data_IF_552204790593
#
_entry.id   IF_552204790593
#
_cell.length_a   1.000
_cell.length_b   1.000
_cell.length_c   1.000
_cell.angle_alpha   90.00
_cell.angle_beta   90.00
_cell.angle_gamma   90.00
#
_symmetry.space_group_name_H-M   'P 1'
#
loop_
_entity.id
_entity.type
_entity.pdbx_description
1 polymer ?
#
# COMPACT_ATOMS: atom_id res chain seq x y z
N UNK A 1 3.57 11.24 -52.54
CA UNK A 1 4.10 11.44 -51.57
C UNK A 1 4.50 12.53 -52.21
N UNK A 2 4.16 13.89 -51.61
CA UNK A 2 4.33 15.71 -51.60
C UNK A 2 5.12 15.97 -51.19
N UNK A 3 5.43 14.94 -49.56
CA UNK A 3 6.35 15.87 -48.53
C UNK A 3 7.44 14.67 -48.16
N UNK A 4 8.60 14.44 -47.75
CA UNK A 4 9.43 13.54 -47.43
C UNK A 4 10.45 14.31 -46.72
N UNK A 5 10.75 14.31 -45.54
CA UNK A 5 11.77 14.19 -44.14
C UNK A 5 12.38 12.82 -44.35
N UNK A 6 14.07 13.03 -43.88
CA UNK A 6 14.75 12.23 -43.51
C UNK A 6 14.70 11.83 -42.28
N UNK A 7 14.46 10.61 -41.56
CA UNK A 7 13.90 10.27 -40.35
C UNK A 7 14.66 8.82 -39.87
N UNK A 8 15.47 8.22 -39.11
CA UNK A 8 16.68 8.01 -38.14
C UNK A 8 15.82 6.22 -38.41
N UNK A 9 16.07 5.31 -39.02
CA UNK A 9 15.55 3.82 -38.84
C UNK A 9 15.27 3.43 -37.52
N UNK A 10 16.30 3.88 -36.65
CA UNK A 10 16.26 3.24 -35.27
C UNK A 10 15.18 3.99 -34.41
N UNK A 11 14.64 4.70 -34.23
CA UNK A 11 13.60 5.57 -34.15
C UNK A 11 12.20 4.96 -34.38
N UNK A 12 12.40 4.24 -35.98
CA UNK A 12 11.20 3.55 -35.98
C UNK A 12 11.36 2.71 -35.66
N UNK A 13 12.08 1.85 -35.31
CA UNK A 13 12.33 0.29 -34.66
C UNK A 13 12.31 0.56 -33.00
N UNK A 14 12.39 1.94 -32.45
CA UNK A 14 12.01 2.07 -31.31
C UNK A 14 10.54 2.10 -31.29
N UNK A 15 9.83 2.98 -31.47
CA UNK A 15 8.41 3.66 -31.17
C UNK A 15 7.23 2.84 -31.97
N UNK A 16 7.59 1.62 -33.18
CA UNK A 16 7.52 0.93 -34.20
C UNK A 16 8.17 -0.35 -33.88
N UNK A 17 8.16 -0.78 -33.01
CA UNK A 17 8.96 -2.32 -32.90
C UNK A 17 8.52 -3.59 -33.69
N UNK A 18 7.26 -3.51 -33.84
CA UNK A 18 6.03 -4.49 -34.08
C UNK A 18 6.22 -4.09 -36.00
N UNK A 19 6.34 -2.67 -36.10
CA UNK A 19 6.34 -2.83 -37.85
C UNK A 19 7.43 -3.02 -38.49
N UNK A 20 8.64 -2.20 -37.77
CA UNK A 20 10.11 -1.60 -38.24
C UNK A 20 11.42 -2.32 -37.13
N UNK A 21 11.73 -2.46 -38.35
CA UNK A 21 13.48 -2.97 -37.77
C UNK A 21 14.39 -2.99 -38.60
N UNK A 22 15.31 -2.36 -37.59
CA UNK A 22 16.92 -2.26 -38.34
C UNK A 22 17.84 -3.62 -38.45
N UNK A 23 18.14 -3.54 -39.79
CA UNK A 23 18.98 -4.92 -40.40
C UNK A 23 20.33 -4.15 -40.64
N UNK A 24 21.28 -4.37 -39.72
CA UNK A 24 22.58 -4.14 -39.68
C UNK A 24 23.43 -5.00 -40.76
N UNK A 25 24.24 -4.49 -41.76
CA UNK A 25 25.22 -4.87 -42.35
C UNK A 25 26.02 -6.17 -42.14
N UNK A 26 26.58 -6.42 -40.81
CA UNK A 26 27.36 -6.82 -39.74
C UNK A 26 26.88 -7.88 -39.18
N UNK A 27 26.63 -9.18 -39.69
CA UNK A 27 25.83 -9.77 -39.04
C UNK A 27 25.99 -10.62 -37.18
N UNK A 28 25.52 -9.67 -36.35
CA UNK A 28 25.13 -10.83 -35.03
C UNK A 28 23.88 -10.48 -34.56
N UNK A 29 22.73 -10.94 -35.70
CA UNK A 29 21.23 -10.55 -35.64
C UNK A 29 20.49 -11.70 -34.62
N UNK A 30 20.95 -12.66 -34.30
CA UNK A 30 20.69 -13.71 -33.16
C UNK A 30 19.91 -13.09 -31.75
N UNK A 31 20.97 -11.67 -31.46
CA UNK A 31 20.65 -11.62 -30.16
C UNK A 31 19.69 -10.63 -30.08
N UNK A 32 19.57 -9.36 -31.30
CA UNK A 32 18.91 -8.18 -31.00
C UNK A 32 17.13 -8.24 -30.92
N UNK A 33 16.55 -9.23 -32.33
CA UNK A 33 15.33 -9.49 -32.17
C UNK A 33 14.73 -10.38 -31.04
N UNK A 34 15.71 -11.28 -30.54
CA UNK A 34 14.66 -11.93 -29.29
C UNK A 34 14.55 -11.46 -27.87
N UNK A 35 16.35 -9.81 -28.06
CA UNK A 35 15.97 -9.30 -26.94
C UNK A 35 14.95 -8.15 -26.87
N UNK A 36 14.39 -7.65 -27.89
CA UNK A 36 13.37 -6.41 -28.17
C UNK A 36 11.81 -7.62 -28.56
N UNK A 37 12.10 -8.80 -28.64
CA UNK A 37 10.84 -9.70 -28.30
C UNK A 37 10.71 -9.82 -26.73
N UNK A 38 11.77 -10.38 -26.16
CA UNK A 38 11.21 -10.54 -24.80
C UNK A 38 11.31 -9.14 -24.10
N UNK A 39 11.70 -8.02 -24.29
CA UNK A 39 11.75 -7.02 -23.19
C UNK A 39 10.17 -6.71 -23.58
N UNK A 40 9.36 -6.44 -24.49
CA UNK A 40 8.06 -6.68 -25.15
C UNK A 40 7.10 -7.37 -24.09
N UNK A 41 7.80 -8.48 -23.97
CA UNK A 41 6.81 -9.99 -23.14
C UNK A 41 6.91 -9.54 -21.83
N UNK A 42 8.25 -8.88 -21.22
CA UNK A 42 8.18 -8.71 -19.96
C UNK A 42 7.66 -7.37 -19.57
N UNK A 43 7.84 -5.80 -20.50
CA UNK A 43 6.71 -5.07 -19.97
C UNK A 43 5.25 -5.45 -20.10
N UNK A 44 4.75 -6.22 -20.98
CA UNK A 44 3.39 -6.67 -20.93
C UNK A 44 3.54 -7.45 -19.20
N UNK A 45 4.21 -8.18 -18.97
CA UNK A 45 4.09 -9.16 -18.19
C UNK A 45 4.23 -7.91 -16.22
N UNK A 46 5.00 -7.02 -16.42
CA UNK A 46 5.16 -6.25 -15.34
C UNK A 46 3.77 -5.41 -15.43
N UNK A 47 3.31 -4.70 -16.48
CA UNK A 47 2.02 -4.10 -16.74
C UNK A 47 0.70 -5.22 -16.31
N UNK A 48 0.95 -5.77 -16.35
CA UNK A 48 -0.19 -7.28 -15.59
C UNK A 48 -0.07 -7.41 -14.01
N UNK A 49 0.93 -7.51 -13.73
CA UNK A 49 1.46 -8.17 -12.24
C UNK A 49 1.47 -6.64 -11.58
N UNK A 50 1.31 -5.31 -11.97
CA UNK A 50 1.59 -4.09 -11.41
C UNK A 50 -0.07 -3.73 -11.39
N UNK A 51 -1.18 -4.40 -11.67
CA UNK A 51 -2.44 -3.79 -12.08
C UNK A 51 -2.84 -5.06 -11.08
N UNK A 52 -2.73 -6.57 -10.87
CA UNK A 52 -2.95 -7.50 -9.91
C UNK A 52 -2.46 -7.06 -8.57
N UNK A 53 -0.98 -6.59 -8.42
CA UNK A 53 -0.96 -5.80 -6.68
C UNK A 53 -1.55 -4.56 -6.50
N UNK A 54 -2.08 -3.77 -7.40
CA UNK A 54 -3.27 -2.20 -6.95
C UNK A 54 -4.19 -3.02 -6.76
N UNK A 55 -4.71 -4.08 -7.04
CA UNK A 55 -6.15 -5.05 -6.97
C UNK A 55 -5.86 -5.57 -5.49
N UNK A 56 -5.06 -6.31 -5.22
CA UNK A 56 -4.52 -7.40 -3.71
C UNK A 56 -4.35 -6.22 -2.24
N UNK A 57 -3.85 -4.84 -3.08
CA UNK A 57 -3.07 -3.49 -2.27
C UNK A 57 -4.88 -3.07 -1.54
N UNK A 58 -5.75 -3.06 -2.32
CA UNK A 58 -7.07 -1.81 -2.58
C UNK A 58 -7.99 -3.49 -1.34
N UNK A 59 -7.89 -4.61 -1.91
CA UNK A 59 -8.75 -5.56 -1.06
C UNK A 59 -8.16 -5.33 0.39
N UNK A 60 -6.61 -5.38 0.63
CA UNK A 60 -5.96 -5.21 1.95
C UNK A 60 -6.98 -4.31 2.66
N UNK A 61 -6.52 -3.14 1.78
CA UNK A 61 -7.02 -2.04 2.36
C UNK A 61 -8.32 -2.06 3.30
N UNK A 62 -9.31 -2.24 2.27
CA UNK A 62 -10.59 -2.89 2.65
C UNK A 62 -10.51 -3.60 3.87
N UNK A 63 -10.23 -4.70 3.75
CA UNK A 63 -10.09 -5.76 4.79
C UNK A 63 -9.29 -4.67 6.32
N UNK A 64 -8.42 -4.49 6.15
CA UNK A 64 -7.83 -3.66 7.11
C UNK A 64 -9.00 -2.32 8.05
N UNK A 65 -9.30 -1.74 7.50
CA UNK A 65 -10.13 -0.77 7.19
C UNK A 65 -11.70 -1.51 8.17
N UNK A 66 -11.99 -2.59 7.72
CA UNK A 66 -13.19 -3.47 8.12
C UNK A 66 -13.07 -3.71 9.54
N UNK A 67 -12.08 -4.55 9.49
CA UNK A 67 -11.09 -5.00 10.99
C UNK A 67 -10.74 -3.83 12.08
N UNK A 68 -10.27 -3.10 11.98
CA UNK A 68 -10.07 -1.74 11.89
C UNK A 68 -11.71 -1.39 12.76
N UNK A 69 -12.72 -0.96 12.08
CA UNK A 69 -13.89 -0.93 12.21
C UNK A 69 -14.54 -1.61 13.06
N UNK A 70 -14.72 -2.68 13.42
CA UNK A 70 -15.29 -3.85 13.98
C UNK A 70 -14.35 -3.93 15.59
N UNK A 71 -13.20 -3.95 15.22
CA UNK A 71 -12.02 -3.72 16.73
C UNK A 71 -12.66 -2.66 17.49
N UNK A 72 -12.31 -1.23 16.81
CA UNK A 72 -12.82 -0.06 17.49
C UNK A 72 -14.30 0.13 17.25
N UNK A 73 -15.34 -0.80 17.61
CA UNK A 73 -16.53 -1.20 18.04
C UNK A 73 -16.60 -2.05 19.54
N UNK A 74 -15.44 -2.81 19.21
CA UNK A 74 -15.56 -3.47 20.55
C UNK A 74 -14.98 -3.14 22.38
N UNK A 75 -14.40 -2.37 22.58
CA UNK A 75 -13.94 -1.54 23.46
C UNK A 75 -15.60 -1.06 24.16
N UNK A 76 -16.81 -2.00 24.30
CA UNK A 76 -18.05 -2.00 25.51
C UNK A 76 -17.10 -1.30 26.64
N UNK A 77 -17.45 0.13 26.89
CA UNK A 77 -17.05 0.52 28.16
C UNK A 77 -17.74 -0.47 29.61
N UNK A 78 -16.88 -1.28 30.01
CA UNK A 78 -17.51 -2.00 30.96
C UNK A 78 -17.68 -1.17 32.12
N UNK A 79 -18.91 -1.03 32.68
CA UNK A 79 -19.26 -0.26 33.50
C UNK A 79 -19.03 -1.24 34.87
N UNK A 80 -18.31 -0.79 35.91
CA UNK A 80 -18.72 -2.32 36.84
C UNK A 80 -19.38 -1.68 37.91
N UNK A 81 -20.49 -2.00 38.47
CA UNK A 81 -21.34 -1.43 39.06
C UNK A 81 -20.14 -1.57 40.86
N UNK A 82 -19.86 -0.82 41.34
CA UNK A 82 -19.30 -0.21 42.39
C UNK A 82 -17.87 -0.57 42.69
N UNK A 83 -17.00 0.14 41.28
CA UNK A 83 -15.99 0.21 41.55
C UNK A 83 -15.50 2.32 41.27
N UNK A 84 -15.10 2.71 42.53
CA UNK A 84 -14.89 4.52 42.37
C UNK A 84 -14.13 4.86 41.33
N UNK A 85 -14.82 5.64 40.49
CA UNK A 85 -14.02 6.35 39.47
C UNK A 85 -13.00 7.04 40.02
N UNK A 86 -12.05 7.50 40.12
CA UNK A 86 -10.89 8.62 40.52
C UNK A 86 -10.39 8.59 39.18
N UNK A 87 -10.98 9.56 38.09
CA UNK A 87 -10.83 10.53 37.29
C UNK A 87 -10.89 12.06 37.33
N UNK A 88 -9.74 12.47 38.04
CA UNK A 88 -9.75 13.88 38.32
C UNK A 88 -8.69 14.43 38.99
N UNK A 89 -8.10 15.33 38.71
CA UNK A 89 -7.10 15.82 39.34
C UNK A 89 -8.40 16.92 40.45
N UNK A 90 -8.01 16.60 41.98
CA UNK A 90 -8.80 17.30 43.11
C UNK A 90 -9.64 16.53 43.63
N UNK A 91 -9.87 14.77 43.83
CA UNK A 91 -11.19 14.98 44.23
C UNK A 91 -10.85 13.66 45.40
N UNK A 92 -9.27 14.30 46.30
CA UNK A 92 -8.99 13.85 47.40
C UNK A 92 -10.10 13.85 48.32
N UNK A 93 -11.14 14.11 48.23
CA UNK A 93 -11.48 14.97 49.59
C UNK A 93 -12.79 14.26 50.42
N UNK A 94 -12.61 12.97 51.09
CA UNK A 94 -13.42 12.58 52.23
C UNK A 94 -13.99 12.11 52.20
N UNK A 95 -14.00 10.82 53.32
CA UNK A 95 -15.01 9.70 53.66
C UNK A 95 -14.48 8.24 53.20
N UNK A 96 -13.65 7.54 54.39
CA UNK A 96 -14.28 7.21 55.71
C UNK A 96 -12.85 7.10 55.80
N UNK A 97 -12.42 8.13 57.03
CA UNK A 97 -11.70 8.12 58.09
C UNK A 97 -12.13 7.21 59.05
N UNK A 98 -11.97 6.19 60.31
CA UNK A 98 -12.33 5.30 61.27
C UNK A 98 -11.59 6.31 62.51
N UNK A 99 -11.97 7.09 62.64
CA UNK A 99 -11.00 7.62 63.76
C UNK A 99 -10.79 6.56 64.83
N UNK A 100 -9.29 7.09 65.10
CA UNK A 100 -8.52 6.19 65.88
C UNK A 100 -8.93 6.03 67.53
N UNK A 101 -9.32 5.45 68.61
CA UNK A 101 -9.52 5.79 69.74
C UNK A 101 -8.75 6.07 70.56
N UNK A 102 -8.97 7.37 71.54
CA UNK A 102 -8.18 7.73 72.17
C UNK A 102 -8.41 7.55 74.04
N UNK A 103 -8.57 6.70 74.67
CA UNK A 103 -8.94 6.51 75.78
C UNK A 103 -8.11 6.19 76.52
N UNK A 104 -7.23 6.82 78.16
CA UNK A 104 -7.11 7.71 78.43
C UNK A 104 -6.27 8.08 79.81
N UNK A 105 -5.70 9.24 80.21
CA UNK A 105 -5.67 10.01 81.32
C UNK A 105 -6.51 11.19 81.53
#
# INVERSE_FOLDING_TARGET
MTQVTAVDPYWLAELGSVFYSVKEKNFDERGNRRQADREFSKRAEIETEMARQREETAKKVEEDALAIKTASGSSAKIIIPGTPRHTGIGAGARVTQTPRRRVGI
#
